data_IF_647815623337
#
_entry.id   IF_647815623337
#
_cell.length_a   1.000
_cell.length_b   1.000
_cell.length_c   1.000
_cell.angle_alpha   90.00
_cell.angle_beta   90.00
_cell.angle_gamma   90.00
#
_symmetry.space_group_name_H-M   'P 1'
#
loop_
_entity.id
_entity.type
_entity.pdbx_description
1 polymer ?
#
# COMPACT_ATOMS: atom_id res chain seq x y z
N UNK A 1 5.64 -8.77 5.24
CA UNK A 1 6.24 -7.57 6.33
C UNK A 1 7.49 -7.21 5.99
N UNK A 2 8.04 -5.89 5.19
CA UNK A 2 9.70 -5.62 5.50
C UNK A 2 10.21 -5.15 6.42
N UNK A 3 11.51 -4.85 7.38
CA UNK A 3 12.10 -4.01 7.88
C UNK A 3 11.84 -2.68 8.24
N UNK A 4 11.10 -2.30 9.46
CA UNK A 4 11.44 -0.69 9.71
C UNK A 4 12.49 0.33 9.25
N UNK A 5 13.44 -0.76 9.36
CA UNK A 5 15.32 -0.06 9.18
C UNK A 5 15.71 -0.18 7.16
N UNK A 6 14.79 -0.54 6.53
CA UNK A 6 14.89 -0.61 5.27
C UNK A 6 14.59 0.97 4.58
N UNK A 7 14.86 1.49 3.69
CA UNK A 7 14.64 2.95 3.62
C UNK A 7 14.04 3.28 2.24
N UNK A 8 12.99 3.01 2.10
CA UNK A 8 11.93 3.21 0.48
C UNK A 8 12.53 4.86 -0.48
N UNK A 9 13.10 5.36 0.35
CA UNK A 9 13.53 6.86 -0.43
C UNK A 9 15.09 6.66 -0.68
N UNK A 10 15.81 5.64 -0.09
CA UNK A 10 17.34 5.37 -0.96
C UNK A 10 17.78 4.87 -1.89
N UNK A 11 18.36 5.40 -2.85
CA UNK A 11 18.53 4.64 -3.83
C UNK A 11 20.00 3.07 -4.05
N UNK A 12 20.48 3.27 -2.48
CA UNK A 12 21.16 2.46 -2.41
C UNK A 12 20.44 0.60 -1.65
N UNK A 13 19.31 1.37 -0.87
CA UNK A 13 18.90 0.57 -0.43
C UNK A 13 17.70 -0.31 -1.82
N UNK A 14 17.05 0.68 -2.49
CA UNK A 14 16.55 0.17 -4.20
C UNK A 14 17.77 -0.90 -4.63
N UNK A 15 19.02 -0.41 -5.41
CA UNK A 15 19.57 -0.89 -5.72
C UNK A 15 20.06 -2.39 -5.13
N UNK A 16 20.73 -2.39 -3.79
CA UNK A 16 20.39 -4.13 -2.83
C UNK A 16 19.28 -4.20 -3.00
N UNK A 17 18.28 -4.13 -2.85
CA UNK A 17 17.42 -4.94 -3.01
C UNK A 17 16.82 -5.44 -4.46
N UNK A 18 17.02 -4.76 -5.47
CA UNK A 18 17.19 -5.22 -7.16
C UNK A 18 18.37 -6.35 -7.05
N UNK A 19 19.43 -6.21 -6.57
CA UNK A 19 21.03 -6.78 -6.45
C UNK A 19 20.59 -8.42 -6.03
N UNK A 20 19.98 -8.17 -4.59
CA UNK A 20 19.99 -9.31 -4.09
C UNK A 20 18.67 -10.31 -4.11
N UNK A 21 17.76 -9.87 -5.33
CA UNK A 21 16.66 -10.63 -5.86
C UNK A 21 16.70 -10.57 -7.24
N UNK A 22 18.39 -10.78 -7.83
CA UNK A 22 18.44 -10.48 -9.30
C UNK A 22 17.13 -10.15 -10.23
N UNK A 23 17.07 -8.74 -9.49
CA UNK A 23 15.96 -7.91 -10.78
C UNK A 23 17.07 -7.53 -11.39
N UNK A 24 16.29 -6.78 -12.78
CA UNK A 24 17.30 -6.16 -13.57
C UNK A 24 17.22 -4.29 -12.78
N UNK A 25 18.66 -3.56 -13.30
CA UNK A 25 18.98 -2.83 -12.65
C UNK A 25 18.09 -1.80 -13.07
N UNK A 26 17.36 -1.23 -11.59
CA UNK A 26 16.47 0.32 -11.96
C UNK A 26 14.73 -0.82 -12.24
N UNK A 27 14.44 -1.53 -12.57
CA UNK A 27 13.53 -2.07 -12.20
C UNK A 27 12.29 -1.47 -11.35
N UNK A 28 12.93 -1.45 -10.10
CA UNK A 28 12.14 -0.49 -9.03
C UNK A 28 12.62 0.50 -9.19
N UNK A 29 11.26 1.28 -9.62
CA UNK A 29 11.31 3.28 -10.19
C UNK A 29 10.67 3.58 -8.86
N UNK A 30 9.73 3.37 -7.62
CA UNK A 30 9.51 3.87 -6.40
C UNK A 30 9.28 2.98 -5.61
N UNK A 31 9.43 3.43 -4.31
CA UNK A 31 9.10 2.69 -2.94
C UNK A 31 8.67 3.92 -1.82
N UNK A 32 7.55 3.19 -0.95
CA UNK A 32 7.38 3.76 0.31
C UNK A 32 6.49 2.67 1.29
N UNK A 33 6.46 3.37 2.16
CA UNK A 33 5.21 2.70 3.05
C UNK A 33 3.95 2.79 3.24
N UNK A 34 3.65 1.55 2.98
CA UNK A 34 1.75 1.99 3.00
C UNK A 34 0.96 3.07 4.05
N UNK A 35 1.50 2.71 5.23
CA UNK A 35 1.24 3.56 5.88
C UNK A 35 1.38 4.64 6.23
N UNK A 36 1.94 5.50 5.28
CA UNK A 36 1.94 7.23 5.00
C UNK A 36 3.39 7.37 5.93
N UNK A 37 3.92 6.52 6.87
CA UNK A 37 5.30 7.38 7.76
C UNK A 37 6.55 7.05 6.75
N UNK A 38 7.37 8.20 6.91
CA UNK A 38 8.56 7.89 6.54
C UNK A 38 9.13 6.70 6.87
N UNK A 39 9.41 6.59 8.02
CA UNK A 39 10.05 5.43 8.57
C UNK A 39 9.35 4.17 8.66
N UNK A 40 8.41 3.98 8.01
CA UNK A 40 7.23 2.54 8.14
C UNK A 40 6.74 2.38 9.78
N UNK A 41 7.05 3.65 10.59
CA UNK A 41 6.79 3.24 12.13
C UNK A 41 5.32 3.78 11.96
N UNK A 42 4.53 3.65 12.79
CA UNK A 42 2.99 4.08 13.61
C UNK A 42 2.97 3.91 15.07
N UNK A 43 3.85 3.18 15.39
CA UNK A 43 4.39 3.15 17.14
C UNK A 43 5.74 3.21 17.32
N UNK A 44 6.50 3.32 18.65
CA UNK A 44 7.57 3.71 18.72
C UNK A 44 8.82 1.72 18.75
N UNK A 45 7.76 1.24 18.78
CA UNK A 45 8.23 0.00 19.36
C UNK A 45 8.61 -1.29 17.44
N UNK A 46 7.49 -0.84 16.66
CA UNK A 46 7.04 -1.11 15.38
C UNK A 46 8.28 -1.93 14.40
N UNK A 47 9.04 -2.73 14.02
CA UNK A 47 9.94 -3.22 13.68
C UNK A 47 10.03 -3.81 12.38
N UNK A 48 8.59 -4.30 11.52
CA UNK A 48 7.90 -4.12 10.26
C UNK A 48 7.66 -3.51 9.95
N UNK A 49 7.16 -3.07 9.14
CA UNK A 49 5.58 -2.14 8.25
C UNK A 49 5.57 -3.13 6.39
N UNK A 50 4.28 -2.46 5.82
CA UNK A 50 4.21 -2.79 5.09
C UNK A 50 4.96 -2.12 3.52
N UNK A 51 5.16 -2.52 2.93
CA UNK A 51 5.76 -1.81 1.93
C UNK A 51 5.18 -2.02 0.37
N UNK A 52 5.07 -0.27 -0.68
CA UNK A 52 4.87 -0.77 -1.50
C UNK A 52 5.35 -0.40 -2.07
N UNK A 53 6.02 -1.03 -3.42
CA UNK A 53 6.94 -0.91 -4.13
C UNK A 53 6.41 -0.85 -6.25
N UNK A 54 6.31 0.72 -6.71
CA UNK A 54 5.78 0.61 -7.82
C UNK A 54 7.36 -0.29 -8.98
N UNK A 55 6.70 -0.90 -9.81
CA UNK A 55 7.75 -1.69 -10.42
C UNK A 55 7.37 -1.39 -12.12
N UNK A 56 8.67 -0.78 -12.88
CA UNK A 56 8.26 -0.33 -13.89
C UNK A 56 7.84 -1.63 -15.21
N UNK A 57 8.30 -2.70 -14.80
CA UNK A 57 7.91 -3.83 -15.66
C UNK A 57 7.28 -5.08 -15.08
N UNK A 58 6.06 -5.72 -15.78
CA UNK A 58 5.03 -6.34 -15.38
C UNK A 58 5.46 -7.92 -15.05
N UNK A 59 6.82 -7.97 -15.64
CA UNK A 59 6.89 -9.22 -15.89
C UNK A 59 8.05 -9.83 -14.50
N UNK A 60 8.90 -8.37 -14.37
CA UNK A 60 9.81 -8.23 -13.18
C UNK A 60 8.73 -8.43 -12.03
N UNK A 61 7.47 -7.82 -12.04
CA UNK A 61 6.68 -7.45 -11.06
C UNK A 61 6.23 -8.94 -10.82
N UNK A 62 5.63 -9.74 -11.94
CA UNK A 62 5.12 -10.92 -11.66
C UNK A 62 5.88 -12.12 -10.99
N UNK A 63 7.40 -12.13 -11.62
CA UNK A 63 8.52 -12.82 -10.92
C UNK A 63 8.82 -12.75 -9.61
N UNK A 64 8.27 -11.41 -8.88
CA UNK A 64 8.24 -11.16 -7.76
C UNK A 64 7.64 -11.57 -6.91
N UNK A 65 6.40 -11.64 -7.27
CA UNK A 65 5.35 -12.31 -6.59
C UNK A 65 5.29 -13.92 -6.36
N UNK A 66 5.78 -14.21 -7.48
CA UNK A 66 6.14 -16.02 -7.60
C UNK A 66 7.39 -16.46 -6.59
N UNK A 67 8.41 -15.45 -6.76
CA UNK A 67 9.42 -16.61 -6.38
C UNK A 67 9.58 -15.86 -4.46
N UNK A 68 9.00 -15.04 -4.42
CA UNK A 68 9.01 -14.12 -3.00
C UNK A 68 10.40 -13.36 -3.62
N UNK A 69 10.47 -12.18 -2.39
CA UNK A 69 11.38 -11.44 -2.59
C UNK A 69 12.19 -11.23 -1.13
N UNK A 70 13.56 -11.17 -1.21
CA UNK A 70 14.27 -10.53 0.00
C UNK A 70 14.80 -9.15 0.24
N UNK A 71 14.35 -8.93 1.61
CA UNK A 71 14.97 -7.44 1.61
C UNK A 71 15.45 -7.55 2.94
N UNK A 72 16.44 -6.78 2.89
CA UNK A 72 17.52 -6.71 4.00
C UNK A 72 17.73 -7.91 4.79
N UNK A 73 18.13 -9.23 4.20
CA UNK A 73 18.21 -10.71 4.56
C UNK A 73 16.26 -11.38 5.09
N UNK A 74 15.47 -10.58 5.29
CA UNK A 74 14.47 -11.06 5.43
C UNK A 74 13.38 -11.66 4.27
N UNK A 75 12.87 -12.63 4.05
CA UNK A 75 11.93 -13.28 3.21
C UNK A 75 10.92 -12.54 3.30
N UNK A 76 10.24 -11.93 2.05
CA UNK A 76 8.95 -10.87 2.48
C UNK A 76 8.65 -11.56 0.85
N UNK A 77 7.17 -12.10 1.05
CA UNK A 77 6.14 -12.40 0.24
C UNK A 77 5.57 -10.79 -0.87
N UNK A 78 5.50 -11.00 -1.60
CA UNK A 78 5.11 -9.81 -2.83
C UNK A 78 3.36 -10.53 -3.27
N UNK A 79 2.73 -9.00 -3.28
CA UNK A 79 1.45 -9.18 -3.52
C UNK A 79 1.02 -7.91 -4.65
N UNK A 80 0.40 -8.56 -5.58
CA UNK A 80 -0.07 -7.64 -6.17
C UNK A 80 -1.11 -6.42 -5.67
N UNK A 81 -0.98 -5.03 -5.81
CA UNK A 81 -1.98 -4.04 -4.92
C UNK A 81 -3.03 -4.15 -5.73
N UNK A 82 -4.18 -4.59 -5.35
CA UNK A 82 -5.36 -4.29 -6.19
C UNK A 82 -5.94 -3.09 -5.98
N UNK A 83 -6.62 -2.33 -6.25
CA UNK A 83 -7.63 -0.98 -5.92
C UNK A 83 -8.35 -0.96 -5.88
N UNK A 84 -8.63 -1.30 -4.66
CA UNK A 84 -10.14 -1.13 -3.74
C UNK A 84 -11.53 -0.43 -4.89
N UNK A 85 -12.45 -1.01 -4.57
CA UNK A 85 -13.36 -0.25 -5.76
C UNK A 85 -13.89 0.95 -4.80
N UNK A 86 -14.07 2.30 -5.54
CA UNK A 86 -14.30 3.55 -5.29
C UNK A 86 -15.49 3.11 -4.28
N UNK A 87 -15.72 3.61 -2.94
CA UNK A 87 -16.66 3.65 -2.38
C UNK A 87 -17.03 5.08 -1.69
N UNK A 88 -18.79 5.34 -2.04
CA UNK A 88 -18.82 6.92 -1.39
C UNK A 88 -19.13 6.84 -0.01
N UNK A 89 -18.54 7.94 0.53
CA UNK A 89 -18.46 8.36 1.66
C UNK A 89 -19.96 9.06 2.07
N UNK A 90 -21.12 8.89 1.41
CA UNK A 90 -22.57 9.69 1.61
C UNK A 90 -23.02 8.11 1.96
N UNK A 91 -23.18 7.15 1.30
CA UNK A 91 -24.19 5.84 1.24
C UNK A 91 -23.53 4.41 1.34
N UNK A 92 -21.61 4.69 1.41
CA UNK A 92 -20.91 3.31 1.18
C UNK A 92 -21.16 2.48 -0.02
N UNK A 93 -22.23 2.89 -0.92
CA UNK A 93 -22.35 2.32 -2.38
C UNK A 93 -20.89 2.18 -2.74
N UNK A 94 -20.80 1.21 -4.23
CA UNK A 94 -19.83 1.27 -4.80
C UNK A 94 -20.24 2.19 -6.38
N UNK A 95 -18.82 2.27 -6.97
CA UNK A 95 -18.67 2.93 -8.24
C UNK A 95 -19.18 4.60 -8.73
N UNK A 96 -19.16 5.23 -7.52
CA UNK A 96 -19.59 6.53 -7.44
C UNK A 96 -19.40 7.42 -6.20
N UNK A 97 -19.17 8.60 -6.65
CA UNK A 97 -18.80 9.46 -5.17
C UNK A 97 -19.48 10.10 -4.56
N UNK A 98 -19.23 10.85 -3.86
CA UNK A 98 -20.64 11.56 -2.67
C UNK A 98 -21.20 12.72 -3.54
N UNK A 99 -20.23 13.35 -5.34
CA UNK A 99 -21.45 14.32 -5.59
C UNK A 99 -22.12 13.61 -6.73
N UNK A 100 -22.12 11.99 -6.89
CA UNK A 100 -23.02 11.59 -7.83
C UNK A 100 -24.08 10.72 -7.16
N UNK A 101 -23.72 10.69 -5.70
CA UNK A 101 -24.58 9.71 -4.85
C UNK A 101 -26.19 10.32 -5.21
N UNK A 102 -27.10 9.00 -5.62
CA UNK A 102 -28.40 9.11 -5.34
C UNK A 102 -29.30 9.31 -4.00
N UNK A 103 -28.11 9.06 -3.19
CA UNK A 103 -28.37 9.44 -1.65
C UNK A 103 -28.15 10.32 -0.87
N UNK A 104 -27.67 11.62 -1.91
CA UNK A 104 -26.84 12.52 -1.22
C UNK A 104 -27.43 13.35 -0.39
N UNK A 105 -29.20 13.63 -0.04
CA UNK A 105 -30.28 14.15 0.71
C UNK A 105 -30.52 13.60 1.43
N UNK A 106 -30.21 12.17 1.84
CA UNK A 106 -30.27 11.41 3.19
C UNK A 106 -29.19 11.51 4.27
N UNK A 107 -29.30 10.86 5.26
CA UNK A 107 -28.22 10.90 6.40
C UNK A 107 -27.00 10.28 5.67
N UNK A 108 -25.86 10.39 6.09
CA UNK A 108 -24.69 9.59 5.24
C UNK A 108 -24.08 8.16 6.54
N UNK A 109 -23.79 7.64 5.58
CA UNK A 109 -23.69 6.13 6.44
C UNK A 109 -22.30 6.01 6.91
N UNK A 110 -22.22 5.32 7.90
CA UNK A 110 -20.55 5.15 8.52
C UNK A 110 -20.17 4.71 7.57
N UNK A 111 -19.06 4.75 7.64
CA UNK A 111 -17.85 3.63 6.53
C UNK A 111 -17.14 2.79 7.65
N UNK A 112 -17.37 2.68 9.03
CA UNK A 112 -16.24 2.19 9.87
C UNK A 112 -18.08 1.36 10.47
N UNK A 113 -18.89 2.30 11.38
CA UNK A 113 -19.72 1.16 12.06
C UNK A 113 -21.34 0.82 11.49
N UNK A 114 -21.40 1.51 10.35
CA UNK A 114 -22.58 1.92 9.35
C UNK A 114 -23.96 2.72 9.73
N UNK A 115 -23.92 3.12 10.86
CA UNK A 115 -24.71 4.15 11.11
C UNK A 115 -24.84 5.59 10.68
N UNK A 116 -26.22 5.89 11.17
CA UNK A 116 -26.66 7.45 10.08
C UNK A 116 -25.67 8.53 10.62
N UNK A 117 -24.20 8.38 10.70
CA UNK A 117 -23.41 10.04 10.61
C UNK A 117 -22.29 9.82 9.89
N UNK A 118 -21.43 10.60 9.69
CA UNK A 118 -20.16 10.46 9.14
C UNK A 118 -19.30 9.89 10.19
N UNK A 119 -18.32 9.18 9.29
CA UNK A 119 -17.04 8.35 9.82
C UNK A 119 -16.15 9.14 10.43
N UNK A 120 -16.11 10.59 10.70
CA UNK A 120 -15.31 11.53 11.19
C UNK A 120 -15.71 11.62 12.40
N UNK A 121 -16.90 11.48 12.68
CA UNK A 121 -18.23 11.78 13.87
C UNK A 121 -17.77 9.90 14.94
N UNK A 122 -17.30 8.95 14.43
CA UNK A 122 -17.05 7.86 14.88
C UNK A 122 -16.56 7.93 16.05
#
# INVERSE_FOLDING_TARGET
>A
FVPTWFNPESDEDLREMEYVNELPTHSIGKARWANGTRDGKKKPNQQTATLLVKINDPDVANNMIAKEIRIKGKRCPATKQIQEPLTCFQCQGLHHTTHTCPRIDQSPICGNCGGEHRTKSC
#
